data_IF_411616259769
#
_entry.id   IF_411616259769
#
_cell.length_a   1.000
_cell.length_b   1.000
_cell.length_c   1.000
_cell.angle_alpha   90.00
_cell.angle_beta   90.00
_cell.angle_gamma   90.00
#
_symmetry.space_group_name_H-M   'P 1'
#
loop_
_entity.id
_entity.type
_entity.pdbx_description
1 polymer ?
#
# COMPACT_ATOMS: atom_id res chain seq x y z
N UNK A 1 45.95 18.69 -17.49
CA UNK A 1 45.50 17.76 -16.94
C UNK A 1 44.34 18.54 -16.05
N UNK A 2 43.21 18.56 -16.56
CA UNK A 2 41.87 18.52 -15.59
C UNK A 2 40.32 18.16 -16.25
N UNK A 3 40.43 19.15 -16.93
CA UNK A 3 38.51 19.25 -17.61
C UNK A 3 37.92 17.94 -17.94
N UNK A 4 39.35 16.78 -18.65
CA UNK A 4 38.20 15.71 -19.05
C UNK A 4 37.69 14.76 -17.87
N UNK A 5 38.69 14.75 -16.79
CA UNK A 5 38.17 14.17 -15.33
C UNK A 5 36.93 14.93 -14.69
N UNK A 6 37.10 16.48 -14.22
CA UNK A 6 35.80 17.11 -13.94
C UNK A 6 34.52 16.32 -15.10
N UNK A 7 34.63 16.77 -16.05
CA UNK A 7 33.47 16.21 -17.14
C UNK A 7 32.95 14.48 -16.70
N UNK A 8 34.31 13.89 -16.49
CA UNK A 8 33.61 12.49 -15.87
C UNK A 8 33.07 12.33 -14.83
N UNK A 9 33.18 13.11 -13.66
CA UNK A 9 32.92 13.11 -12.61
C UNK A 9 31.38 13.53 -12.84
N UNK A 10 31.60 14.86 -13.47
CA UNK A 10 29.76 15.69 -13.71
C UNK A 10 29.08 14.25 -14.74
N UNK A 11 29.69 13.63 -15.39
CA UNK A 11 28.60 12.61 -15.86
C UNK A 11 27.77 11.38 -15.01
N UNK A 12 28.85 10.90 -14.18
CA UNK A 12 28.80 9.87 -13.14
C UNK A 12 27.70 10.07 -12.30
N UNK A 13 27.88 11.66 -11.98
CA UNK A 13 26.66 12.34 -10.74
C UNK A 13 25.46 12.61 -11.42
N UNK A 14 25.29 12.19 -12.71
CA UNK A 14 23.96 12.58 -13.14
C UNK A 14 23.02 11.03 -13.19
N UNK A 15 22.00 10.75 -12.55
CA UNK A 15 20.71 9.89 -12.38
C UNK A 15 20.59 8.86 -13.76
N UNK A 16 21.62 7.70 -13.44
CA UNK A 16 21.55 6.94 -14.45
C UNK A 16 19.67 7.17 -15.19
N UNK A 17 19.74 7.44 -16.28
CA UNK A 17 17.83 7.22 -16.84
C UNK A 17 17.68 6.22 -16.39
N UNK A 18 16.31 6.26 -16.11
CA UNK A 18 16.01 4.92 -16.18
C UNK A 18 15.59 4.41 -17.22
N UNK A 19 16.03 2.59 -17.25
CA UNK A 19 15.62 2.18 -18.76
C UNK A 19 14.12 2.01 -18.93
N UNK A 20 13.47 2.12 -18.32
CA UNK A 20 12.15 2.50 -18.65
C UNK A 20 11.38 3.93 -19.08
N UNK A 21 10.53 3.83 -20.19
CA UNK A 21 9.88 5.14 -20.37
C UNK A 21 9.10 5.89 -19.69
N UNK A 22 9.45 7.14 -19.68
CA UNK A 22 8.41 8.37 -18.59
C UNK A 22 7.08 7.47 -18.64
N UNK A 23 6.50 7.28 -19.59
CA UNK A 23 4.69 6.87 -18.87
C UNK A 23 4.79 5.66 -18.43
N UNK A 24 5.59 4.80 -18.52
CA UNK A 24 5.70 3.29 -17.81
C UNK A 24 6.00 3.48 -16.67
N UNK A 25 7.02 4.36 -15.98
CA UNK A 25 7.40 4.82 -14.85
C UNK A 25 5.88 5.61 -13.76
N UNK A 26 5.60 6.20 -14.70
CA UNK A 26 4.22 7.26 -13.89
C UNK A 26 3.29 5.86 -14.04
N UNK A 27 2.95 5.03 -14.90
CA UNK A 27 1.93 4.06 -14.77
C UNK A 27 2.43 3.26 -13.11
N UNK A 28 3.54 3.03 -13.67
CA UNK A 28 4.09 2.23 -12.02
C UNK A 28 4.39 3.02 -10.98
N UNK A 29 4.53 4.10 -11.06
CA UNK A 29 4.06 5.07 -9.51
C UNK A 29 3.04 5.17 -9.10
N UNK A 30 1.67 5.09 -10.10
CA UNK A 30 0.45 5.04 -10.25
C UNK A 30 -0.07 4.22 -9.22
N UNK A 31 0.28 3.12 -9.86
CA UNK A 31 -0.09 2.08 -9.65
C UNK A 31 0.10 1.51 -7.75
N UNK A 32 1.40 1.66 -7.52
CA UNK A 32 1.68 1.69 -5.83
C UNK A 32 1.63 2.62 -5.54
N UNK A 33 0.75 3.87 -5.70
CA UNK A 33 0.13 4.85 -5.23
C UNK A 33 -1.12 4.53 -4.81
N UNK A 34 -2.00 3.79 -5.83
CA UNK A 34 -3.22 3.19 -5.79
C UNK A 34 -3.44 2.19 -4.77
N UNK A 35 -2.29 1.36 -5.15
CA UNK A 35 -2.78 0.12 -3.79
C UNK A 35 -1.82 0.87 -2.31
N UNK A 36 -1.26 1.27 -2.18
CA UNK A 36 -0.69 2.03 -0.67
C UNK A 36 -1.59 2.96 -0.15
N UNK A 37 -2.77 3.41 -0.80
CA UNK A 37 -4.10 4.30 -0.39
C UNK A 37 -5.73 2.95 -0.04
N UNK A 38 -5.84 2.22 -1.56
CA UNK A 38 -6.09 0.75 -0.88
C UNK A 38 -5.88 0.21 0.59
N UNK A 39 -4.92 -0.43 1.13
CA UNK A 39 -4.42 -0.49 2.48
C UNK A 39 -4.43 -0.30 3.14
N UNK A 40 -4.45 1.15 2.94
CA UNK A 40 -5.18 1.69 4.64
C UNK A 40 -6.59 1.58 5.11
N UNK A 41 -7.52 1.77 4.16
CA UNK A 41 -8.92 1.15 4.00
C UNK A 41 -8.91 -0.33 4.23
N UNK A 42 -7.91 -1.11 3.84
CA UNK A 42 -8.74 -2.66 3.86
C UNK A 42 -8.27 -2.63 5.33
N UNK A 43 -7.28 -2.14 6.00
CA UNK A 43 -6.85 -2.39 7.25
C UNK A 43 -7.67 -1.87 8.19
N UNK A 44 -8.30 -0.72 7.56
CA UNK A 44 -9.62 -0.10 8.84
C UNK A 44 -10.58 -1.13 8.90
N UNK A 45 -10.72 -1.85 7.12
CA UNK A 45 -12.38 -2.37 7.17
C UNK A 45 -11.65 -3.91 8.22
N UNK A 46 -11.00 -4.84 7.93
CA UNK A 46 -10.48 -6.00 8.64
C UNK A 46 -10.50 -5.80 10.43
N UNK A 47 -10.14 -4.56 10.96
CA UNK A 47 -10.03 -4.37 11.96
C UNK A 47 -11.43 -3.89 12.80
N UNK A 48 -12.57 -2.96 11.94
CA UNK A 48 -13.48 -2.93 12.35
C UNK A 48 -14.11 -4.59 12.28
N UNK A 49 -14.26 -5.05 11.27
CA UNK A 49 -15.09 -6.40 11.30
C UNK A 49 -14.45 -7.30 12.11
N UNK A 50 -13.43 -7.79 12.70
CA UNK A 50 -13.03 -8.17 13.39
C UNK A 50 -12.97 -8.11 15.03
N UNK A 51 -13.20 -6.75 15.16
CA UNK A 51 -13.78 -5.86 16.73
C UNK A 51 -15.42 -6.48 16.63
N UNK A 52 -16.60 -6.22 15.57
CA UNK A 52 -18.01 -6.71 15.42
C UNK A 52 -17.72 -8.05 15.68
N UNK A 53 -17.12 -8.91 15.36
CA UNK A 53 -16.97 -10.70 15.44
C UNK A 53 -16.86 -10.37 16.91
N UNK A 54 -16.05 -10.11 17.25
CA UNK A 54 -15.25 -10.21 18.70
C UNK A 54 -16.76 -9.99 19.96
N UNK A 55 -17.16 -8.74 19.44
CA UNK A 55 -18.28 -8.21 19.94
C UNK A 55 -19.68 -8.64 20.08
N UNK A 56 -19.60 -9.70 19.19
CA UNK A 56 -21.11 -10.51 18.82
C UNK A 56 -22.21 -10.80 19.99
N UNK A 57 -21.31 -10.89 21.17
CA UNK A 57 -22.48 -11.07 22.52
C UNK A 57 -22.38 -10.28 23.83
N UNK A 58 -21.89 -9.05 23.23
CA UNK A 58 -21.60 -8.11 24.04
C UNK A 58 -22.80 -7.34 23.85
N UNK A 59 -23.50 -6.75 25.05
CA UNK A 59 -24.40 -6.18 25.76
C UNK A 59 -24.01 -4.70 26.25
N UNK A 60 -25.14 -3.76 25.78
CA UNK A 60 -25.41 -2.30 26.54
C UNK A 60 -26.12 -2.51 28.08
N UNK A 61 -25.56 -1.59 28.72
CA UNK A 61 -26.59 -2.32 29.97
C UNK A 61 -27.54 -2.02 30.30
N UNK A 62 -28.35 -1.70 29.25
CA UNK A 62 -29.99 -1.63 28.86
C UNK A 62 -30.17 -3.35 28.83
N UNK A 63 -29.38 -4.26 28.61
CA UNK A 63 -29.95 -5.80 28.17
C UNK A 63 -29.29 -5.98 26.32
N UNK A 64 -29.45 -4.93 25.53
CA UNK A 64 -29.53 -4.92 24.15
C UNK A 64 -28.14 -5.24 23.44
N UNK A 65 -28.19 -6.22 22.49
CA UNK A 65 -26.55 -6.51 21.54
C UNK A 65 -26.10 -5.14 21.39
N UNK A 66 -24.69 -4.93 21.43
CA UNK A 66 -23.88 -4.00 20.85
C UNK A 66 -24.07 -3.60 19.42
N UNK A 67 -23.79 -4.83 18.96
CA UNK A 67 -24.35 -5.01 17.39
C UNK A 67 -25.62 -5.90 17.10
N UNK A 68 -25.83 -5.41 15.87
CA UNK A 68 -26.97 -6.16 15.31
C UNK A 68 -26.78 -7.58 14.68
N UNK A 69 -27.38 -9.14 14.94
CA UNK A 69 -26.96 -9.61 14.25
C UNK A 69 -26.79 -10.02 12.76
N UNK A 70 -27.32 -9.37 12.24
CA UNK A 70 -27.16 -9.41 10.67
C UNK A 70 -26.16 -8.79 10.21
N UNK A 71 -25.67 -7.82 11.43
CA UNK A 71 -24.19 -6.73 10.68
C UNK A 71 -23.15 -7.60 11.30
N UNK A 72 -23.37 -8.73 12.34
CA UNK A 72 -22.40 -9.70 12.68
C UNK A 72 -22.00 -10.46 11.88
N UNK A 73 -23.19 -10.98 11.07
CA UNK A 73 -23.14 -11.93 10.21
C UNK A 73 -22.50 -11.31 8.54
N UNK A 74 -22.65 -10.13 8.24
CA UNK A 74 -22.13 -9.70 7.47
C UNK A 74 -20.47 -9.25 7.60
N UNK A 75 -20.39 -8.70 8.03
CA UNK A 75 -18.53 -8.53 8.77
C UNK A 75 -17.80 -9.94 8.58
N UNK A 76 -18.57 -10.88 9.19
CA UNK A 76 -17.73 -12.52 9.03
C UNK A 76 -18.07 -12.73 7.67
N UNK A 77 -19.03 -12.38 6.71
CA UNK A 77 -18.90 -13.19 5.25
C UNK A 77 -17.63 -11.93 4.87
N UNK A 78 -17.32 -10.95 4.91
CA UNK A 78 -16.96 -9.97 4.39
C UNK A 78 -15.20 -10.06 4.71
N UNK A 79 -15.19 -10.34 6.00
CA UNK A 79 -13.71 -10.05 6.10
C UNK A 79 -12.75 -11.30 5.52
N UNK A 80 -13.00 -12.46 4.73
CA UNK A 80 -12.52 -13.07 3.83
C UNK A 80 -11.70 -12.39 2.59
N UNK A 81 -13.12 -11.49 1.68
CA UNK A 81 -12.72 -10.98 0.73
C UNK A 81 -12.09 -9.78 1.41
N UNK A 82 -12.33 -9.32 2.14
CA UNK A 82 -11.15 -7.91 2.27
C UNK A 82 -9.95 -8.31 2.84
N UNK A 83 -9.71 -9.48 3.66
CA UNK A 83 -8.39 -9.84 3.53
C UNK A 83 -7.75 -10.24 2.24
N UNK A 84 -8.04 -10.88 1.53
CA UNK A 84 -7.70 -11.38 0.48
C UNK A 84 -7.35 -9.99 -0.58
N UNK A 85 -8.09 -8.96 -0.83
CA UNK A 85 -8.04 -7.63 -1.19
C UNK A 85 -6.18 -7.10 -0.73
N UNK A 86 -6.72 -7.14 0.82
CA UNK A 86 -5.55 -6.42 0.88
C UNK A 86 -3.94 -7.34 1.19
N UNK A 87 -4.02 -8.42 1.20
CA UNK A 87 -3.20 -9.26 0.57
C UNK A 87 -2.39 -9.10 -1.21
N UNK A 88 -3.55 -9.18 -1.65
CA UNK A 88 -3.09 -8.38 -3.21
C UNK A 88 -2.65 -7.22 -3.28
N UNK A 89 -3.16 -6.35 -2.90
CA UNK A 89 -2.73 -4.54 -2.30
C UNK A 89 -1.49 -4.85 -2.21
N UNK A 90 -1.09 -5.80 -1.27
CA UNK A 90 0.44 -5.60 -0.84
C UNK A 90 0.94 -6.30 -1.70
N UNK A 91 1.12 -7.35 -2.16
CA UNK A 91 1.93 -8.18 -2.96
C UNK A 91 2.34 -6.79 -4.33
N UNK A 92 1.09 -6.22 -4.97
CA UNK A 92 1.57 -5.55 -5.49
C UNK A 92 1.92 -4.04 -5.52
N UNK A 93 2.14 -3.60 -4.12
CA UNK A 93 3.31 -2.76 -3.95
C UNK A 93 4.24 -3.01 -3.60
N UNK A 94 4.61 -4.22 -3.25
CA UNK A 94 6.04 -4.98 -3.18
C UNK A 94 6.38 -5.17 -4.74
N UNK A 95 5.95 -5.69 -5.50
CA UNK A 95 5.62 -5.79 -7.27
C UNK A 95 6.78 -4.74 -7.70
N UNK A 96 5.74 -3.47 -7.46
CA UNK A 96 5.70 -2.12 -8.22
C UNK A 96 7.19 -1.46 -7.22
N UNK A 97 7.40 -1.90 -5.87
CA UNK A 97 8.72 -1.45 -5.48
C UNK A 97 9.73 -1.67 -6.27
N UNK A 98 10.02 -3.32 -5.76
CA UNK A 98 11.05 -3.81 -6.83
C UNK A 98 11.12 -3.45 -8.05
N UNK A 99 9.90 -3.08 -9.17
CA UNK A 99 10.07 -2.33 -10.63
C UNK A 99 10.74 -0.93 -10.23
N UNK A 100 10.45 -0.48 -9.53
CA UNK A 100 10.95 0.95 -9.08
C UNK A 100 11.94 1.36 -8.74
N UNK A 101 12.63 0.15 -7.96
CA UNK A 101 13.97 0.30 -7.65
C UNK A 101 15.27 -0.34 -9.27
N UNK A 102 14.59 -1.69 -9.84
CA UNK A 102 15.47 -1.73 -10.87
C UNK A 102 15.29 -0.55 -12.03
N UNK A 103 14.39 0.26 -11.79
CA UNK A 103 13.81 1.75 -12.64
C UNK A 103 14.98 2.68 -12.42
N UNK A 104 15.13 2.68 -11.64
CA UNK A 104 16.13 3.98 -10.95
C UNK A 104 15.15 5.22 -10.25
N UNK A 105 13.65 4.73 -10.15
CA UNK A 105 12.25 5.38 -9.77
C UNK A 105 12.34 5.66 -8.14
N UNK A 106 12.49 6.55 -7.96
CA UNK A 106 12.09 7.20 -6.35
C UNK A 106 10.79 6.65 -6.00
N UNK A 107 10.86 6.68 -5.14
CA UNK A 107 9.48 6.77 -3.91
C UNK A 107 9.76 6.54 -2.66
N UNK A 108 8.68 7.06 -1.43
CA UNK A 108 9.15 7.03 0.01
C UNK A 108 8.78 5.44 0.37
N UNK A 109 9.70 5.27 1.22
CA UNK A 109 10.16 4.17 1.97
C UNK A 109 9.10 4.04 3.22
N UNK A 110 9.16 5.05 3.76
CA UNK A 110 8.06 5.34 4.94
C UNK A 110 7.41 6.65 4.68
N UNK A 111 6.48 6.61 5.76
CA UNK A 111 6.08 8.59 5.94
C UNK A 111 6.94 9.70 6.26
N UNK A 112 7.84 9.17 6.66
CA UNK A 112 9.37 9.97 7.63
C UNK A 112 10.17 10.19 6.16
N UNK A 113 10.01 9.52 5.15
CA UNK A 113 11.13 9.80 3.95
C UNK A 113 10.94 11.05 3.03
N UNK A 114 10.24 12.02 3.35
CA UNK A 114 9.76 13.10 2.66
C UNK A 114 10.38 14.68 3.66
#
# INVERSE_FOLDING_TARGET
MNTANHAAFADLSRPLPSPLPLAERERLAGAWRMASQDITDDIRFIRQYLKVIAEKDERLSTGTLVHGRAYVEACAAWLPETVARYLRNLRLISECENAMIAAGVRFARSSDAW
#
